data_IF_756531703682
#
_entry.id   IF_756531703682
#
_cell.length_a   1.000
_cell.length_b   1.000
_cell.length_c   1.000
_cell.angle_alpha   90.00
_cell.angle_beta   90.00
_cell.angle_gamma   90.00
#
_symmetry.space_group_name_H-M   'P 1'
#
loop_
_entity.id
_entity.type
_entity.pdbx_description
1 polymer ?
#
# COMPACT_ATOMS: atom_id res chain seq x y z
N UNK A 1 -12.22 1.33 19.92
CA UNK A 1 -11.16 -0.13 19.87
C UNK A 1 -10.49 0.33 18.86
N UNK A 2 -9.68 0.12 19.21
CA UNK A 2 -8.39 0.00 18.20
C UNK A 2 -8.07 -0.84 17.00
N UNK A 3 -9.51 -1.14 16.69
CA UNK A 3 -9.59 -2.31 15.64
C UNK A 3 -8.32 -1.72 14.62
N UNK A 4 -8.95 0.11 14.14
CA UNK A 4 -8.02 0.22 12.91
C UNK A 4 -6.73 -0.07 12.82
N UNK A 5 -6.12 0.10 14.10
CA UNK A 5 -4.53 0.44 14.14
C UNK A 5 -3.76 -0.78 14.12
N UNK A 6 -4.58 -2.13 14.09
CA UNK A 6 -4.22 -3.23 13.79
C UNK A 6 -4.55 -3.89 12.21
N UNK A 7 -5.05 -3.20 11.61
CA UNK A 7 -5.57 -3.56 9.95
C UNK A 7 -4.75 -2.21 9.40
N UNK A 8 -3.74 -2.15 9.05
CA UNK A 8 -3.12 -0.68 8.30
C UNK A 8 -4.03 -1.05 6.54
N UNK A 9 -3.99 0.17 6.42
CA UNK A 9 -4.45 0.58 4.92
C UNK A 9 -4.41 1.70 4.57
N UNK A 10 -4.39 1.49 3.04
CA UNK A 10 -4.14 3.19 2.45
C UNK A 10 -5.10 3.66 2.30
N UNK A 11 -6.54 2.81 2.15
CA UNK A 11 -8.09 3.74 1.89
C UNK A 11 -7.50 5.30 2.33
N UNK A 12 -8.19 6.20 1.46
CA UNK A 12 -8.02 7.79 1.88
C UNK A 12 -8.97 8.28 1.57
N UNK A 13 -10.00 9.28 2.26
CA UNK A 13 -11.30 9.85 2.07
C UNK A 13 -10.51 11.25 2.58
N UNK A 14 -11.70 12.52 1.56
CA UNK A 14 -11.39 13.79 1.62
C UNK A 14 -12.17 14.33 2.64
N UNK A 15 -11.16 14.48 3.51
CA UNK A 15 -12.08 15.16 4.77
C UNK A 15 -13.32 15.77 4.67
N UNK A 16 -13.33 16.76 3.58
CA UNK A 16 -14.03 17.64 3.94
C UNK A 16 -15.72 17.42 3.03
N UNK A 17 -15.39 16.47 1.81
CA UNK A 17 -16.36 15.98 1.60
C UNK A 17 -16.29 14.65 1.36
N UNK A 18 -16.17 13.80 2.17
CA UNK A 18 -16.10 12.19 2.50
C UNK A 18 -16.19 11.80 1.32
N UNK A 19 -15.71 12.14 0.10
CA UNK A 19 -15.25 11.06 -1.13
C UNK A 19 -14.22 10.28 -0.90
N UNK A 20 -14.10 9.12 -1.48
CA UNK A 20 -12.66 8.23 -1.79
C UNK A 20 -12.00 8.94 -2.71
N UNK A 21 -10.67 9.00 -1.79
CA UNK A 21 -9.47 9.38 -3.15
C UNK A 21 -8.85 8.37 -2.91
N UNK A 22 -8.60 7.58 -2.06
CA UNK A 22 -7.43 6.33 -2.85
C UNK A 22 -8.76 4.93 -2.29
N UNK A 23 -9.04 4.03 -3.17
CA UNK A 23 -9.52 3.22 -2.51
C UNK A 23 -8.66 1.74 -2.85
N UNK A 24 -8.44 0.90 -2.02
CA UNK A 24 -7.73 -0.14 -1.59
C UNK A 24 -8.89 -1.54 -1.80
N UNK A 25 -7.70 -2.23 -2.92
CA UNK A 25 -8.22 -3.43 -3.85
C UNK A 25 -8.12 -4.74 -3.12
N UNK A 26 -6.62 -4.86 -2.75
CA UNK A 26 -6.11 -6.25 -2.03
C UNK A 26 -5.12 -6.06 -1.23
N UNK A 27 -4.85 -6.50 -0.36
CA UNK A 27 -3.69 -6.54 0.39
C UNK A 27 -2.76 -7.98 0.56
N UNK A 28 -1.70 -7.63 0.87
CA UNK A 28 -1.00 -8.79 1.20
C UNK A 28 0.22 -8.26 2.30
N UNK A 29 0.14 -9.39 2.84
CA UNK A 29 1.31 -9.05 4.13
C UNK A 29 2.43 -10.36 4.18
N UNK A 30 3.43 -9.43 3.94
CA UNK A 30 5.27 -9.58 3.32
C UNK A 30 5.51 -9.84 4.75
N UNK A 31 5.72 -9.73 5.69
CA UNK A 31 6.59 -9.66 7.49
C UNK A 31 5.49 -9.49 8.11
N UNK A 32 5.64 -9.95 9.54
CA UNK A 32 5.13 -9.85 10.28
C UNK A 32 5.91 -9.47 11.77
N UNK A 33 5.78 -8.92 12.99
CA UNK A 33 6.60 -9.03 14.12
C UNK A 33 6.02 -7.37 14.50
N UNK A 34 7.57 -6.75 14.79
CA UNK A 34 7.23 -5.28 15.14
C UNK A 34 7.57 -4.55 14.13
N UNK A 35 8.34 -5.07 13.00
CA UNK A 35 8.09 -4.57 11.57
C UNK A 35 7.44 -5.14 10.58
N UNK A 36 6.27 -4.84 10.05
CA UNK A 36 5.44 -5.66 9.03
C UNK A 36 5.68 -4.55 7.82
N UNK A 37 6.34 -5.38 6.58
CA UNK A 37 6.00 -5.02 5.53
C UNK A 37 4.63 -5.36 4.32
N UNK A 38 3.99 -4.74 4.19
CA UNK A 38 2.57 -4.85 3.20
C UNK A 38 2.92 -4.53 1.51
N UNK A 39 2.01 -5.26 0.68
CA UNK A 39 1.72 -4.73 -0.57
C UNK A 39 0.06 -4.53 -0.32
N UNK A 40 -0.36 -3.26 -1.55
CA UNK A 40 -1.48 -2.54 -1.54
C UNK A 40 -2.27 -2.63 -3.02
N UNK A 41 -2.81 -3.25 -3.17
CA UNK A 41 -3.00 -2.72 -4.49
C UNK A 41 -4.58 -2.15 -4.71
N UNK A 42 -4.19 -0.88 -5.22
CA UNK A 42 -5.43 0.53 -5.28
C UNK A 42 -5.34 1.29 -5.77
N UNK A 43 -6.33 1.88 -6.00
CA UNK A 43 -6.54 2.95 -7.18
C UNK A 43 -6.71 4.38 -6.58
N UNK A 44 -6.39 5.22 -7.60
CA UNK A 44 -6.32 7.08 -7.04
C UNK A 44 -7.64 7.43 -8.14
N UNK A 45 -8.27 8.16 -7.21
CA UNK A 45 -8.97 8.92 -8.09
C UNK A 45 -8.66 10.70 -8.97
N UNK A 46 -9.00 10.20 -9.86
CA UNK A 46 -8.23 11.41 -10.76
C UNK A 46 -9.41 12.83 -10.24
N UNK A 47 -8.49 13.52 -9.61
CA UNK A 47 -8.98 15.07 -9.29
C UNK A 47 -9.64 15.74 -10.31
N UNK A 48 -9.32 15.63 -11.43
CA UNK A 48 -9.93 16.36 -12.62
C UNK A 48 -11.37 15.55 -13.45
N UNK A 49 -11.53 14.22 -13.36
CA UNK A 49 -12.23 13.52 -14.13
C UNK A 49 -13.17 13.00 -12.94
N UNK A 50 -12.90 12.33 -11.92
CA UNK A 50 -13.64 12.13 -10.56
C UNK A 50 -13.31 10.63 -11.13
N UNK A 51 -12.60 10.09 -11.89
CA UNK A 51 -12.50 8.48 -12.02
C UNK A 51 -11.73 7.72 -11.44
N UNK A 52 -11.39 6.87 -11.04
CA UNK A 52 -10.26 6.05 -10.41
C UNK A 52 -10.06 5.72 -11.81
N UNK A 53 -8.39 5.59 -11.52
CA UNK A 53 -7.70 5.14 -12.55
C UNK A 53 -7.34 3.82 -12.07
N UNK A 54 -5.78 3.16 -13.29
CA UNK A 54 -5.74 2.10 -13.02
C UNK A 54 -5.09 1.23 -11.98
N UNK A 55 -5.28 0.20 -11.60
CA UNK A 55 -4.89 -0.30 -10.41
C UNK A 55 -3.01 0.06 -10.02
N UNK A 56 -3.01 0.56 -9.00
CA UNK A 56 -1.32 0.85 -8.53
C UNK A 56 -0.97 -0.35 -7.44
N UNK A 57 0.18 -0.60 -7.02
CA UNK A 57 0.92 -1.34 -5.88
C UNK A 57 1.60 0.01 -4.92
N UNK A 58 1.08 -0.54 -3.89
CA UNK A 58 1.70 0.42 -3.19
C UNK A 58 2.85 -0.45 -2.10
N UNK A 59 3.72 -0.23 -1.31
CA UNK A 59 4.41 -1.20 -0.21
C UNK A 59 4.86 0.15 0.64
N UNK A 60 4.27 -0.72 2.02
CA UNK A 60 4.32 0.27 2.99
C UNK A 60 5.19 -0.67 4.09
N UNK A 61 5.72 0.10 5.30
CA UNK A 61 6.60 -0.69 6.27
C UNK A 61 5.84 -0.25 7.30
N UNK A 62 5.78 -0.90 8.51
CA UNK A 62 4.90 -0.49 9.61
C UNK A 62 5.75 -0.69 11.09
N UNK A 63 5.80 -0.27 11.92
CA UNK A 63 6.71 -0.45 13.35
C UNK A 63 5.64 -0.51 13.97
N UNK A 64 5.11 -1.54 14.83
CA UNK A 64 4.04 -1.37 15.68
C UNK A 64 4.68 -0.67 17.30
N UNK A 65 3.49 -0.06 17.43
CA UNK A 65 4.49 0.57 18.59
C UNK A 65 2.99 1.00 19.65
N UNK A 66 3.29 0.44 20.76
CA UNK A 66 2.56 0.45 21.47
C UNK A 66 0.79 0.21 20.92
N UNK A 67 0.84 -0.90 20.70
CA UNK A 67 -0.28 -1.07 19.61
C UNK A 67 -0.87 -0.79 18.85
N UNK A 68 -0.14 -0.06 18.32
CA UNK A 68 -0.92 0.89 16.98
C UNK A 68 0.36 0.54 15.94
N UNK A 69 0.47 0.74 14.31
CA UNK A 69 1.03 0.76 13.63
C UNK A 69 1.11 1.88 12.98
N UNK A 70 2.53 2.16 12.87
CA UNK A 70 2.92 3.24 12.09
C UNK A 70 3.80 3.47 11.29
N UNK A 71 3.62 4.20 9.83
CA UNK A 71 3.76 3.95 8.77
C UNK A 71 5.65 4.55 8.96
N UNK A 72 6.35 3.78 8.50
CA UNK A 72 7.97 4.47 8.29
C UNK A 72 8.39 4.50 6.54
N UNK A 73 8.00 3.89 6.33
CA UNK A 73 8.51 3.89 5.11
C UNK A 73 7.63 3.52 3.84
N UNK A 74 7.62 3.79 2.55
CA UNK A 74 6.32 4.08 1.93
C UNK A 74 7.42 3.65 0.43
N UNK A 75 6.81 3.14 -0.30
CA UNK A 75 7.72 2.86 -2.19
C UNK A 75 6.34 2.64 -2.67
N UNK A 76 5.89 3.35 -3.73
CA UNK A 76 5.21 2.97 -4.85
C UNK A 76 5.53 2.83 -5.83
N UNK A 77 5.03 1.29 -6.53
CA UNK A 77 5.67 0.77 -7.97
C UNK A 77 4.72 1.76 -8.90
N UNK A 78 5.50 2.27 -10.05
CA UNK A 78 5.26 3.15 -10.70
C UNK A 78 4.43 2.68 -11.80
N UNK A 79 4.15 1.40 -11.76
CA UNK A 79 3.95 0.61 -12.83
C UNK A 79 4.50 -1.10 -13.33
N UNK A 80 3.81 -1.50 -14.17
CA UNK A 80 3.76 -2.68 -14.69
C UNK A 80 5.18 -2.76 -14.78
N UNK A 81 5.77 -2.03 -15.92
CA UNK A 81 7.52 -2.09 -16.22
C UNK A 81 8.57 -2.46 -15.23
N UNK A 82 7.68 -1.51 -14.15
CA UNK A 82 8.61 -1.62 -12.76
C UNK A 82 8.84 -2.40 -12.42
N UNK A 83 7.49 -3.16 -11.93
CA UNK A 83 7.14 -4.11 -11.00
C UNK A 83 7.99 -5.44 -11.94
N UNK A 84 7.71 -5.53 -13.45
CA UNK A 84 8.21 -6.91 -13.93
C UNK A 84 10.44 -6.30 -13.44
N UNK A 85 10.55 -5.31 -13.32
CA UNK A 85 12.11 -5.17 -13.28
C UNK A 85 12.36 -5.64 -11.66
N UNK A 86 11.66 -5.50 -11.06
CA UNK A 86 11.90 -5.64 -9.28
C UNK A 86 11.90 -7.47 -9.71
N UNK A 87 10.92 -8.25 -9.76
CA UNK A 87 10.63 -9.41 -10.29
C UNK A 87 11.87 -10.03 -10.56
N UNK A 88 12.40 -9.71 -11.88
CA UNK A 88 13.43 -10.04 -12.55
C UNK A 88 14.88 -10.01 -11.86
N UNK A 89 14.96 -8.86 -11.05
CA UNK A 89 16.27 -8.86 -10.16
C UNK A 89 16.10 -9.65 -9.12
N UNK A 90 15.10 -9.07 -8.34
CA UNK A 90 15.05 -10.51 -7.55
C UNK A 90 15.28 -11.91 -7.52
N UNK A 91 14.24 -12.66 -8.45
CA UNK A 91 14.79 -14.13 -9.37
C UNK A 91 16.45 -13.65 -9.42
N UNK A 92 17.07 -13.29 -9.88
CA UNK A 92 18.54 -13.46 -10.28
C UNK A 92 18.85 -13.43 -9.30
N UNK A 93 18.67 -12.38 -8.34
CA UNK A 93 19.78 -11.98 -6.87
C UNK A 93 19.38 -13.01 -5.91
N UNK A 94 18.66 -13.47 -5.42
CA UNK A 94 17.94 -14.48 -4.62
C UNK A 94 17.56 -16.17 -4.98
N UNK A 95 17.96 -16.48 -6.75
CA UNK A 95 18.04 -17.42 -7.13
C UNK A 95 16.99 -18.30 -7.01
N UNK A 96 15.60 -17.74 -6.93
CA UNK A 96 14.44 -18.21 -7.09
C UNK A 96 13.55 -18.47 -8.21
#
# INVERSE_FOLDING_TARGET
MSMEAENPTVEMCDTETGEQIIKELDQATLTKGAWQTMMFLCQEKNAKTGEFGEPKVYLRRYQKVAGAFKARSKFNISGKAQAEAIIENLKKWYNI
#
